data_IF_089401693352
#
_entry.id   IF_089401693352
#
_cell.length_a   1.000
_cell.length_b   1.000
_cell.length_c   1.000
_cell.angle_alpha   90.00
_cell.angle_beta   90.00
_cell.angle_gamma   90.00
#
_symmetry.space_group_name_H-M   'P 1'
#
loop_
_entity.id
_entity.type
_entity.pdbx_description
1 polymer ?
#
# COMPACT_ATOMS: atom_id res chain seq x y z
N UNK A 1 -5.63 37.75 30.41
CA UNK A 1 -6.32 36.41 29.77
C UNK A 1 -5.46 35.91 28.85
N UNK A 2 -4.96 35.32 28.92
CA UNK A 2 -4.07 34.06 28.29
C UNK A 2 -5.20 33.56 26.94
N UNK A 3 -5.00 33.60 25.59
CA UNK A 3 -5.17 33.08 24.76
C UNK A 3 -4.70 32.00 24.09
N UNK A 4 -5.31 30.46 24.40
CA UNK A 4 -4.97 29.22 24.27
C UNK A 4 -5.01 29.60 22.79
N UNK A 5 -3.84 29.44 22.00
CA UNK A 5 -3.67 28.59 20.85
C UNK A 5 -3.81 27.99 20.67
N UNK A 6 -4.98 27.30 19.91
CA UNK A 6 -5.22 26.00 19.02
C UNK A 6 -4.17 25.84 18.05
N UNK A 7 -3.85 24.37 18.28
CA UNK A 7 -3.03 23.61 17.77
C UNK A 7 -3.84 23.28 16.71
N UNK A 8 -3.55 23.71 15.08
CA UNK A 8 -4.18 23.28 14.19
C UNK A 8 -3.14 21.77 13.68
N UNK A 9 -3.93 20.77 14.31
CA UNK A 9 -3.42 19.73 13.52
C UNK A 9 -3.44 19.39 12.02
N UNK A 10 -2.18 19.99 11.87
CA UNK A 10 -1.47 19.53 10.39
C UNK A 10 -2.43 18.46 10.23
N UNK A 11 -3.24 18.35 8.84
CA UNK A 11 -3.60 17.55 8.32
C UNK A 11 -2.35 16.28 7.66
N UNK A 12 -2.27 15.15 8.50
CA UNK A 12 -1.51 14.27 7.67
C UNK A 12 -0.99 14.02 6.19
N UNK A 13 0.00 13.91 5.65
CA UNK A 13 0.01 13.88 4.50
C UNK A 13 -0.70 12.64 3.95
N UNK A 14 -1.16 12.40 3.18
CA UNK A 14 -1.80 10.92 2.33
C UNK A 14 -1.76 11.00 1.03
N UNK A 15 -1.46 9.64 1.04
CA UNK A 15 -1.84 8.82 -0.88
C UNK A 15 -3.30 9.18 -1.39
N UNK A 16 -3.46 9.61 -1.70
CA UNK A 16 -4.90 9.88 -2.51
C UNK A 16 -5.21 9.03 -3.76
N UNK A 17 -5.82 7.57 -3.66
CA UNK A 17 -5.79 7.07 -4.74
C UNK A 17 -7.28 7.43 -5.38
N UNK A 18 -8.52 7.83 -4.76
CA UNK A 18 -9.66 8.34 -5.27
C UNK A 18 -10.03 9.66 -4.61
N UNK A 19 -11.14 10.46 -4.74
CA UNK A 19 -11.87 11.15 -4.29
C UNK A 19 -13.15 11.08 -4.79
N UNK A 20 -13.95 10.59 -3.89
CA UNK A 20 -15.53 10.85 -4.59
C UNK A 20 -16.00 11.84 -3.49
N UNK A 21 -17.08 12.80 -4.31
CA UNK A 21 -17.86 13.83 -3.40
C UNK A 21 -18.45 13.26 -2.07
N UNK A 22 -18.48 12.15 -1.79
CA UNK A 22 -18.70 11.33 -0.52
C UNK A 22 -18.08 10.62 0.35
N UNK A 23 -16.53 10.17 -0.05
CA UNK A 23 -15.68 9.50 0.62
C UNK A 23 -14.13 9.23 -0.57
N UNK A 24 -13.24 9.28 0.81
CA UNK A 24 -11.85 9.63 -0.08
C UNK A 24 -11.34 8.03 -0.18
N UNK A 25 -10.72 7.16 -0.59
CA UNK A 25 -9.73 6.15 -0.52
C UNK A 25 -8.40 6.95 -0.59
N UNK A 26 -7.94 6.94 0.35
CA UNK A 26 -6.64 7.39 0.88
C UNK A 26 -5.64 6.39 1.93
N UNK A 27 -4.73 6.96 2.38
CA UNK A 27 -3.91 6.27 2.95
C UNK A 27 -2.79 7.12 3.67
N UNK A 28 -2.86 7.44 4.93
CA UNK A 28 -1.48 8.50 5.29
C UNK A 28 -0.44 7.87 5.38
N UNK A 29 0.51 9.11 4.77
CA UNK A 29 1.80 8.49 4.61
C UNK A 29 2.86 8.24 6.37
N UNK A 30 4.17 7.20 6.14
CA UNK A 30 4.62 6.97 7.38
C UNK A 30 3.85 6.30 8.15
N UNK A 31 2.87 5.59 7.91
CA UNK A 31 2.13 4.55 8.61
C UNK A 31 1.86 3.85 7.63
N UNK A 32 2.03 2.35 9.05
CA UNK A 32 2.16 1.37 7.71
C UNK A 32 0.41 0.54 7.46
N UNK A 33 0.49 0.37 6.40
CA UNK A 33 -1.10 -0.62 5.70
C UNK A 33 -1.01 -2.03 5.50
N UNK A 34 -2.53 -2.21 6.12
CA UNK A 34 -2.11 -3.96 5.35
C UNK A 34 -3.51 -3.76 4.30
N UNK A 35 -2.49 -4.60 3.48
CA UNK A 35 -3.65 -5.18 2.01
C UNK A 35 -3.32 -6.79 1.70
N UNK A 36 -4.62 -7.08 2.01
CA UNK A 36 -5.29 -8.16 2.10
C UNK A 36 -6.17 -8.65 0.85
N UNK A 37 -6.30 -9.84 0.87
CA UNK A 37 -7.10 -10.54 -0.40
C UNK A 37 -7.23 -11.28 -1.50
N UNK A 38 -7.57 -11.76 -2.30
CA UNK A 38 -6.76 -12.69 -3.71
C UNK A 38 -6.30 -11.48 -4.25
N UNK A 39 -6.50 -10.28 -4.87
CA UNK A 39 -6.05 -9.27 -5.59
C UNK A 39 -5.10 -7.82 -4.66
N UNK A 40 -4.77 -8.63 -2.99
CA UNK A 40 -3.45 -7.90 -3.15
C UNK A 40 -2.63 -7.03 -3.69
N UNK A 41 -1.77 -8.42 -4.10
CA UNK A 41 -0.61 -7.82 -5.42
C UNK A 41 -0.69 -6.45 -6.18
N UNK A 42 -2.06 -7.00 -6.73
CA UNK A 42 -2.33 -6.11 -7.58
C UNK A 42 -2.76 -4.76 -7.32
N UNK A 43 -3.04 -4.28 -6.28
CA UNK A 43 -4.29 -3.34 -5.24
C UNK A 43 -2.46 -2.82 -4.83
N UNK A 44 -1.36 -3.23 -4.34
CA UNK A 44 -0.14 -2.70 -4.44
C UNK A 44 0.82 -1.74 -5.01
N UNK A 45 0.56 -2.98 -6.72
CA UNK A 45 1.16 -2.01 -7.95
C UNK A 45 0.24 -0.76 -7.95
N UNK A 46 -1.02 -0.79 -8.35
CA UNK A 46 -1.82 0.13 -8.30
C UNK A 46 -1.74 1.44 -7.43
N UNK A 47 -1.60 1.14 -6.08
CA UNK A 47 -0.95 2.29 -4.65
C UNK A 47 0.54 2.58 -5.57
N UNK A 48 1.18 1.51 -5.71
CA UNK A 48 2.68 1.84 -6.15
C UNK A 48 3.26 2.81 -7.13
N UNK A 49 2.11 2.61 -8.81
CA UNK A 49 1.99 3.52 -9.70
C UNK A 49 1.67 5.09 -9.37
N UNK A 50 1.10 5.55 -8.17
CA UNK A 50 0.48 6.96 -7.79
C UNK A 50 1.86 7.09 -7.22
N UNK A 51 3.08 6.56 -7.27
CA UNK A 51 4.24 6.87 -6.46
C UNK A 51 5.14 7.24 -7.55
N UNK A 52 6.72 7.75 -7.68
CA UNK A 52 7.32 8.03 -8.03
C UNK A 52 9.11 7.04 -7.27
N UNK A 53 9.87 6.82 -7.50
CA UNK A 53 10.83 6.26 -7.47
C UNK A 53 10.83 4.92 -6.93
N UNK A 54 11.94 4.13 -6.54
CA UNK A 54 11.90 2.71 -6.39
C UNK A 54 11.15 1.97 -5.28
N UNK A 55 10.83 0.81 -5.76
CA UNK A 55 9.83 -0.16 -4.74
C UNK A 55 10.72 -0.98 -4.23
N UNK A 56 10.97 -1.19 -3.10
CA UNK A 56 11.56 -2.51 -2.60
C UNK A 56 10.58 -3.71 -2.18
N UNK A 57 10.11 -4.58 -3.04
CA UNK A 57 9.43 -5.83 -2.38
C UNK A 57 9.90 -7.06 -1.67
N UNK A 58 10.03 -7.15 -0.22
CA UNK A 58 10.28 -8.15 0.19
C UNK A 58 9.59 -9.38 0.45
N UNK A 59 10.06 -10.50 0.39
CA UNK A 59 9.59 -12.10 0.22
C UNK A 59 10.18 -13.05 1.13
N UNK A 60 9.57 -13.91 1.19
CA UNK A 60 10.15 -15.15 1.55
C UNK A 60 10.91 -15.80 0.37
N UNK A 61 11.83 -16.39 0.04
CA UNK A 61 12.18 -17.24 -0.65
C UNK A 61 11.45 -18.54 -1.13
N UNK A 62 10.61 -19.04 -0.29
CA UNK A 62 10.10 -20.54 -0.36
C UNK A 62 8.99 -19.56 -1.22
N UNK A 63 8.29 -18.61 -0.89
CA UNK A 63 7.32 -18.09 -1.91
C UNK A 63 7.31 -18.12 -3.70
N UNK A 64 6.94 -19.13 -3.46
CA UNK A 64 6.97 -19.83 -5.41
C UNK A 64 6.51 -19.07 -6.37
N UNK A 65 5.45 -17.99 -5.82
CA UNK A 65 4.31 -17.25 -7.03
C UNK A 65 5.25 -15.81 -7.09
N UNK A 66 6.41 -15.89 -8.17
CA UNK A 66 6.40 -14.33 -8.68
C UNK A 66 5.64 -13.57 -9.12
N UNK A 67 5.96 -12.20 -9.32
CA UNK A 67 5.60 -11.38 -10.13
C UNK A 67 5.88 -11.75 -11.39
N UNK A 68 4.81 -11.56 -12.39
CA UNK A 68 5.54 -11.65 -13.76
C UNK A 68 5.34 -10.05 -14.76
N UNK A 69 6.59 -9.83 -14.91
CA UNK A 69 7.24 -8.28 -15.62
C UNK A 69 5.94 -8.24 -16.62
N UNK A 70 5.40 -8.84 -17.29
CA UNK A 70 4.34 -8.73 -18.22
C UNK A 70 2.78 -8.21 -17.62
N UNK A 71 2.56 -8.53 -16.30
CA UNK A 71 1.65 -8.47 -15.39
C UNK A 71 1.58 -7.13 -14.50
N UNK A 72 2.88 -6.72 -14.41
CA UNK A 72 3.32 -5.44 -13.98
C UNK A 72 3.16 -4.66 -14.47
N UNK A 73 4.06 -4.32 -15.89
CA UNK A 73 3.76 -3.40 -16.50
C UNK A 73 2.01 -2.86 -16.95
N UNK A 74 1.15 -3.58 -16.46
CA UNK A 74 0.07 -2.94 -16.39
C UNK A 74 -0.58 -1.97 -15.49
N UNK A 75 0.59 -2.08 -14.80
CA UNK A 75 0.48 -1.00 -13.44
C UNK A 75 1.43 0.14 -13.37
N UNK A 76 2.56 -0.29 -13.50
CA UNK A 76 3.78 0.32 -13.46
C UNK A 76 5.23 -0.19 -14.40
N UNK A 77 6.24 0.58 -14.70
CA UNK A 77 7.62 -0.07 -14.76
C UNK A 77 7.91 -0.59 -13.92
N UNK A 78 8.40 -2.16 -14.26
CA UNK A 78 8.73 -2.89 -13.61
C UNK A 78 10.23 -2.91 -12.81
N UNK A 79 11.17 -2.22 -13.76
CA UNK A 79 12.32 -1.32 -13.56
C UNK A 79 12.28 -0.99 -11.94
N UNK A 80 11.18 -0.90 -12.07
CA UNK A 80 11.43 -0.01 -10.46
C UNK A 80 11.27 -0.79 -9.06
N UNK A 81 10.79 -1.84 -9.42
CA UNK A 81 10.86 -3.05 -8.17
C UNK A 81 12.13 -3.78 -8.27
N UNK A 82 12.84 -3.73 -7.23
CA UNK A 82 13.72 -5.02 -6.66
C UNK A 82 12.92 -5.54 -5.61
N UNK A 83 13.33 -6.74 -5.46
CA UNK A 83 13.07 -7.77 -4.95
C UNK A 83 13.87 -8.27 -4.08
N UNK A 84 13.31 -8.45 -2.62
CA UNK A 84 14.35 -9.31 -1.85
C UNK A 84 13.85 -10.10 -1.59
N UNK A 85 14.76 -11.18 -1.04
CA UNK A 85 14.49 -12.51 -0.70
C UNK A 85 14.66 -13.00 0.57
N UNK A 86 14.12 -13.68 1.92
CA UNK A 86 14.74 -13.20 3.32
C UNK A 86 14.50 -15.42 2.91
N UNK A 87 15.42 -15.85 3.93
CA UNK A 87 15.46 -17.19 4.25
C UNK A 87 14.20 -17.42 5.76
N UNK A 88 14.14 -16.14 6.62
CA UNK A 88 13.50 -16.73 7.25
C UNK A 88 12.11 -15.48 7.33
N UNK A 89 11.31 -16.39 7.49
CA UNK A 89 9.67 -14.81 7.78
C UNK A 89 9.99 -13.96 8.74
N UNK A 90 10.85 -14.47 10.07
CA UNK A 90 11.18 -13.28 10.68
C UNK A 90 11.93 -11.47 10.13
N UNK A 91 12.39 -12.39 9.30
CA UNK A 91 13.39 -11.83 8.63
C UNK A 91 12.97 -10.44 7.84
N UNK A 92 11.40 -10.97 6.77
CA UNK A 92 10.65 -10.08 6.55
C UNK A 92 10.79 -8.74 6.91
N UNK A 93 10.07 -8.49 8.14
CA UNK A 93 9.93 -7.28 9.13
C UNK A 93 10.43 -6.56 9.67
N UNK A 94 11.89 -7.35 10.09
CA UNK A 94 13.32 -6.54 9.90
C UNK A 94 13.95 -5.90 8.75
N UNK A 95 13.98 -6.56 7.95
CA UNK A 95 14.24 -5.88 6.69
C UNK A 95 13.16 -4.54 6.14
N UNK A 96 12.07 -4.74 6.54
CA UNK A 96 11.17 -3.27 5.85
C UNK A 96 11.38 -2.51 7.04
N UNK A 97 11.83 -3.26 8.61
CA UNK A 97 12.15 -1.77 9.28
C UNK A 97 13.42 -1.06 9.13
N UNK A 98 14.76 -1.55 8.36
CA UNK A 98 16.17 -1.03 8.48
C UNK A 98 15.24 -0.37 7.22
N UNK A 99 14.72 -0.56 5.88
CA UNK A 99 14.73 0.23 5.02
C UNK A 99 13.84 1.36 5.37
N UNK A 100 12.96 1.17 5.88
CA UNK A 100 12.12 2.27 6.21
C UNK A 100 12.45 3.21 7.27
N UNK A 101 13.60 2.68 8.16
CA UNK A 101 15.08 3.45 9.26
C UNK A 101 15.61 4.31 8.20
N UNK A 102 16.39 3.89 7.52
CA UNK A 102 16.83 4.61 6.16
C UNK A 102 16.06 5.82 5.58
N UNK A 103 14.72 5.72 5.47
CA UNK A 103 14.08 6.69 4.43
C UNK A 103 14.34 6.86 3.20
N UNK A 104 15.21 6.44 2.55
CA UNK A 104 15.67 6.49 1.38
C UNK A 104 14.61 6.02 0.20
N UNK A 105 13.96 4.77 0.60
CA UNK A 105 12.81 3.91 -0.44
C UNK A 105 11.68 4.32 -0.24
N UNK A 106 11.10 5.26 -0.69
CA UNK A 106 9.40 5.80 -0.75
C UNK A 106 8.16 4.74 -0.95
N UNK A 107 8.86 3.65 -1.25
CA UNK A 107 7.75 2.54 -1.54
C UNK A 107 8.40 1.20 -0.76
N UNK A 108 7.68 0.72 0.15
CA UNK A 108 8.31 -0.84 0.95
C UNK A 108 7.29 -1.68 0.92
N UNK A 109 6.76 -2.57 0.36
CA UNK A 109 6.20 -3.61 -0.09
C UNK A 109 6.22 -5.14 0.73
N UNK A 110 6.08 -5.55 1.88
CA UNK A 110 6.78 -6.87 2.32
C UNK A 110 5.18 -8.01 2.60
N UNK A 111 5.65 -8.75 2.12
CA UNK A 111 4.70 -10.01 1.96
C UNK A 111 4.72 -11.31 3.21
N UNK A 112 3.86 -11.02 3.83
CA UNK A 112 3.78 -11.96 5.30
C UNK A 112 2.80 -13.34 4.90
N UNK A 113 3.30 -14.20 5.47
CA UNK A 113 2.06 -15.28 5.28
C UNK A 113 1.01 -15.40 6.17
N UNK A 114 1.52 -15.03 7.31
CA UNK A 114 0.68 -14.75 8.53
C UNK A 114 0.61 -13.11 8.60
N UNK A 115 -0.38 -12.62 9.55
CA UNK A 115 -0.42 -11.02 9.95
C UNK A 115 0.09 -11.07 11.16
N UNK A 116 0.93 -10.02 10.82
CA UNK A 116 2.11 -9.58 12.04
C UNK A 116 1.51 -9.40 13.41
N UNK A 117 1.75 -9.74 14.70
CA UNK A 117 1.32 -9.33 16.01
C UNK A 117 1.80 -7.24 15.87
N UNK A 118 1.28 -7.12 17.16
CA UNK A 118 1.53 -5.61 17.41
C UNK A 118 2.91 -4.96 17.42
N UNK A 119 3.67 -5.80 18.56
CA UNK A 119 5.00 -5.28 18.04
C UNK A 119 5.97 -4.84 17.22
N UNK A 120 6.06 -5.58 15.78
CA UNK A 120 6.68 -5.51 15.12
C UNK A 120 5.94 -3.94 13.97
N UNK A 121 4.37 -3.83 13.83
CA UNK A 121 3.59 -3.11 13.61
C UNK A 121 4.18 -1.96 14.32
N UNK A 122 3.95 -1.76 15.35
CA UNK A 122 4.48 -0.28 16.32
C UNK A 122 6.07 0.26 15.89
N UNK A 123 6.84 -1.00 15.89
CA UNK A 123 8.45 -0.76 15.18
C UNK A 123 8.08 0.06 14.03
N UNK A 124 7.35 -0.65 12.66
CA UNK A 124 7.36 0.03 11.33
C UNK A 124 6.98 0.84 11.40
N UNK A 125 5.64 1.37 12.33
CA UNK A 125 5.44 2.89 12.48
C UNK A 125 6.41 3.77 12.92
N UNK A 126 7.59 3.24 14.08
CA UNK A 126 8.29 4.36 14.45
C UNK A 126 9.76 4.41 13.49
N UNK A 127 10.07 3.75 12.75
CA UNK A 127 11.31 3.48 11.69
C UNK A 127 10.65 4.38 10.61
N UNK A 128 9.58 4.23 10.16
CA UNK A 128 8.57 5.18 8.84
C UNK A 128 8.65 6.85 9.60
N UNK A 129 8.13 6.75 10.74
CA UNK A 129 8.32 8.10 11.05
C UNK A 129 9.71 8.95 11.11
N UNK A 130 10.51 7.93 11.54
CA UNK A 130 12.04 7.92 11.80
C UNK A 130 12.55 8.86 10.52
N UNK A 131 12.57 7.78 9.31
CA UNK A 131 12.80 7.97 8.22
C UNK A 131 12.63 9.00 7.88
N UNK A 132 11.02 8.98 7.49
CA UNK A 132 10.57 10.05 6.38
C UNK A 132 11.09 11.45 7.47
N UNK A 133 11.66 11.75 8.45
CA UNK A 133 12.01 12.74 9.05
C UNK A 133 13.50 13.58 8.74
N UNK A 134 14.45 12.22 8.94
CA UNK A 134 15.51 12.41 7.61
C UNK A 134 15.54 12.52 6.85
N UNK A 135 15.06 11.59 5.80
CA UNK A 135 15.31 12.38 4.01
C UNK A 135 14.27 13.02 3.75
N UNK A 136 13.11 13.78 4.96
CA UNK A 136 11.91 14.74 4.28
C UNK A 136 11.43 13.71 3.00
N UNK A 137 11.64 12.31 3.42
CA UNK A 137 10.51 11.56 2.47
C UNK A 137 9.21 11.04 3.03
N UNK A 138 8.08 11.00 1.71
CA UNK A 138 6.63 10.58 2.91
C UNK A 138 6.94 8.98 1.50
N UNK A 139 6.65 8.14 3.27
CA UNK A 139 6.80 6.85 2.61
C UNK A 139 5.93 5.90 3.03
N UNK A 140 5.65 4.89 1.79
CA UNK A 140 4.58 4.35 1.72
C UNK A 140 5.13 2.99 1.95
N UNK A 141 4.76 2.27 3.49
CA UNK A 141 4.83 0.95 3.68
C UNK A 141 3.75 0.52 3.83
N UNK A 142 3.99 -0.64 3.07
CA UNK A 142 2.37 -2.08 2.69
C UNK A 142 2.90 -3.46 3.35
N UNK A 143 1.93 -4.02 4.07
CA UNK A 143 1.93 -4.93 4.60
C UNK A 143 1.29 -5.74 3.37
N UNK A 144 1.46 -6.39 2.89
CA UNK A 144 0.68 -8.27 2.39
C UNK A 144 0.03 -9.48 3.02
N UNK A 145 -0.97 -8.95 3.39
CA UNK A 145 -1.06 -10.51 4.39
C UNK A 145 -2.37 -11.33 3.41
N UNK A 146 -2.36 -12.72 3.92
CA UNK A 146 -3.71 -13.61 3.44
C UNK A 146 -4.84 -13.17 3.43
N UNK A 147 -6.08 -13.83 2.86
CA UNK A 147 -7.20 -14.35 3.62
C UNK A 147 -7.83 -12.76 3.52
N UNK A 148 -8.37 -13.01 4.47
CA UNK A 148 -8.92 -11.40 5.23
C UNK A 148 -8.06 -10.81 6.25
N UNK A 149 -6.71 -10.18 6.12
CA UNK A 149 -5.55 -10.15 7.09
C UNK A 149 -5.99 -9.89 8.28
N UNK A 150 -5.38 -9.63 9.10
CA UNK A 150 -5.39 -10.05 10.39
C UNK A 150 -4.35 -8.72 11.31
N UNK A 151 -3.36 -8.20 10.57
CA UNK A 151 -2.43 -7.91 11.43
C UNK A 151 -3.00 -6.21 12.05
N UNK A 152 -2.16 -6.36 13.90
CA UNK A 152 -2.89 -5.72 14.84
C UNK A 152 -2.01 -4.39 14.53
N UNK A 153 -3.00 -2.93 14.99
CA UNK A 153 -2.00 -1.70 15.55
C UNK A 153 -1.93 -1.30 13.91
N UNK A 154 -1.80 -1.52 12.92
CA UNK A 154 -2.10 -1.47 11.48
C UNK A 154 -2.76 0.11 11.32
N UNK A 155 -2.50 1.14 10.64
CA UNK A 155 -3.31 2.07 10.30
C UNK A 155 -4.23 2.27 9.64
N UNK A 156 -4.96 1.50 8.59
CA UNK A 156 -5.69 0.77 7.62
C UNK A 156 -5.29 -0.51 6.95
N UNK A 157 -6.88 -1.16 7.15
CA UNK A 157 -6.36 -2.82 6.19
C UNK A 157 -7.67 -2.56 4.97
N UNK A 158 -6.59 -3.01 4.06
CA UNK A 158 -7.55 -3.17 2.89
C UNK A 158 -7.24 -4.56 2.17
N UNK A 159 -8.94 -4.81 1.81
CA UNK A 159 -9.34 -5.93 1.03
C UNK A 159 -9.33 -5.49 -0.25
N UNK A 160 -8.78 -6.41 -1.17
CA UNK A 160 -9.01 -6.45 -2.84
C UNK A 160 -9.28 -7.82 -3.20
N UNK A 161 -11.25 -8.02 -4.10
CA UNK A 161 -11.22 -8.78 -4.54
C UNK A 161 -11.62 -8.67 -5.84
N UNK A 162 -11.44 -9.68 -6.82
CA UNK A 162 -11.49 -9.59 -8.43
C UNK A 162 -13.38 -9.15 -8.22
N UNK A 163 -13.34 -8.55 -9.01
CA UNK A 163 -14.91 -8.57 -9.86
C UNK A 163 -15.33 -8.70 -11.63
N UNK A 164 -13.90 -9.20 -12.02
CA UNK A 164 -13.91 -9.27 -13.32
C UNK A 164 -15.07 -10.02 -13.93
N UNK A 165 -15.67 -9.73 -15.58
CA UNK A 165 -16.29 -9.80 -16.59
C UNK A 165 -15.92 -9.81 -17.99
N UNK A 166 -16.53 -10.36 -18.67
CA UNK A 166 -15.80 -10.92 -20.07
C UNK A 166 -15.44 -9.38 -20.86
N UNK A 167 -16.30 -8.48 -20.42
CA UNK A 167 -15.60 -6.80 -20.83
C UNK A 167 -14.74 -6.05 -20.19
N UNK A 168 -15.20 -6.04 -18.55
CA UNK A 168 -14.19 -5.36 -17.89
C UNK A 168 -13.24 -5.82 -16.56
N UNK A 169 -12.23 -4.91 -16.60
CA UNK A 169 -11.14 -5.43 -15.40
C UNK A 169 -11.77 -5.08 -14.44
N UNK A 170 -12.61 -5.20 -13.61
CA UNK A 170 -13.46 -4.43 -12.07
C UNK A 170 -12.90 -5.44 -10.87
N UNK A 171 -12.86 -4.26 -9.99
CA UNK A 171 -12.41 -4.78 -8.41
C UNK A 171 -13.14 -4.04 -7.23
N UNK A 172 -13.40 -5.02 -6.58
CA UNK A 172 -14.31 -4.71 -5.08
C UNK A 172 -12.91 -4.19 -4.53
N UNK A 173 -12.62 -2.50 -3.73
CA UNK A 173 -12.30 -2.46 -2.71
C UNK A 173 -12.58 -1.64 -1.93
N UNK A 174 -11.94 -2.85 -0.57
CA UNK A 174 -12.96 -2.53 0.99
C UNK A 174 -11.82 -1.96 1.71
N UNK A 175 -12.09 -0.89 2.67
CA UNK A 175 -11.47 -0.37 4.05
C UNK A 175 -12.20 -0.75 4.97
N UNK A 176 -11.72 -2.02 5.36
CA UNK A 176 -12.53 -3.59 6.51
C UNK A 176 -11.95 -2.43 8.02
N UNK A 177 -10.76 -1.42 8.04
CA UNK A 177 -10.43 -1.29 8.80
C UNK A 177 -9.46 0.20 8.69
N UNK A 178 -9.84 1.29 9.50
CA UNK A 178 -9.34 2.66 9.63
C UNK A 178 -9.24 3.25 10.63
N UNK A 179 -8.22 4.31 11.47
CA UNK A 179 -7.74 4.58 12.37
C UNK A 179 -9.30 5.92 13.07
N UNK A 180 -9.09 6.37 11.46
CA UNK A 180 -9.94 7.60 11.40
C UNK A 180 -10.70 7.81 10.43
N UNK A 181 -11.25 6.68 9.83
CA UNK A 181 -12.48 6.77 8.63
C UNK A 181 -13.31 5.34 9.08
N UNK A 182 -14.65 5.26 8.83
CA UNK A 182 -15.16 4.15 9.06
C UNK A 182 -15.03 3.14 7.91
N UNK A 183 -15.91 1.77 7.47
CA UNK A 183 -15.07 0.95 7.05
C UNK A 183 -16.27 1.43 5.58
N UNK A 184 -15.73 1.39 4.40
CA UNK A 184 -16.33 1.10 3.24
C UNK A 184 -15.74 1.03 2.26
N UNK A 185 -16.45 0.70 0.95
CA UNK A 185 -16.20 0.06 -0.37
C UNK A 185 -16.39 0.79 -1.43
N UNK A 186 -15.58 0.17 -2.38
CA UNK A 186 -15.71 1.14 -4.02
C UNK A 186 -15.93 0.01 -4.81
N UNK A 187 -16.03 0.49 -5.81
CA UNK A 187 -15.97 -0.30 -7.19
C UNK A 187 -14.60 0.03 -7.94
N UNK A 188 -13.98 -0.24 -8.34
CA UNK A 188 -12.70 0.24 -9.04
C UNK A 188 -12.32 -0.28 -10.96
N UNK A 189 -13.05 0.12 -11.75
CA UNK A 189 -12.79 -0.04 -13.17
C UNK A 189 -11.54 0.12 -13.38
N UNK A 190 -10.52 -0.55 -14.04
CA UNK A 190 -8.97 -0.05 -14.23
C UNK A 190 -8.92 -0.23 -16.19
N UNK A 191 -9.13 0.48 -16.35
CA UNK A 191 -8.57 -0.02 -18.08
C UNK A 191 -6.68 0.45 -18.34
N UNK A 192 -6.60 -0.53 -18.97
CA UNK A 192 -4.97 -0.28 -19.65
C UNK A 192 -5.38 0.34 -20.73
N UNK A 193 -4.59 1.15 -20.77
CA UNK A 193 -4.43 1.60 -22.80
C UNK A 193 -3.36 0.46 -23.42
N UNK A 194 -3.52 -0.56 -24.00
CA UNK A 194 -2.91 -1.11 -24.60
C UNK A 194 -2.14 -0.63 -25.99
N UNK A 195 -1.95 0.61 -26.30
CA UNK A 195 -0.87 1.42 -27.10
C UNK A 195 0.46 1.65 -25.94
N UNK A 196 0.14 2.01 -24.76
CA UNK A 196 1.63 2.63 -24.18
C UNK A 196 2.06 1.47 -23.56
N UNK A 197 3.53 1.63 -24.14
CA UNK A 197 4.58 0.61 -23.58
C UNK A 197 5.05 1.43 -22.10
N UNK A 198 4.50 2.37 -21.70
CA UNK A 198 4.69 2.69 -19.87
C UNK A 198 3.10 3.36 -19.59
N UNK A 199 2.24 2.85 -18.57
CA UNK A 199 1.43 3.80 -18.10
C UNK A 199 1.28 4.99 -17.72
N UNK A 200 0.73 5.43 -18.81
CA UNK A 200 0.57 7.06 -18.48
C UNK A 200 -0.71 7.23 -17.92
N UNK A 201 -0.69 7.61 -16.74
CA UNK A 201 -2.35 7.72 -15.76
C UNK A 201 -3.36 6.61 -16.17
N UNK A 202 -3.62 5.53 -15.63
CA UNK A 202 -4.68 4.39 -16.22
C UNK A 202 -6.10 5.66 -15.76
N UNK A 203 -6.63 5.45 -16.43
CA UNK A 203 -8.53 6.01 -16.67
C UNK A 203 -8.87 5.06 -15.50
N UNK A 204 -9.56 5.43 -14.13
CA UNK A 204 -9.87 4.81 -13.45
C UNK A 204 -11.47 5.44 -12.71
N UNK A 205 -12.57 4.24 -13.06
CA UNK A 205 -13.94 4.84 -12.46
C UNK A 205 -13.52 4.55 -11.21
N UNK A 206 -14.06 4.77 -9.96
CA UNK A 206 -14.57 4.58 -8.80
C UNK A 206 -15.59 5.21 -8.46
N UNK A 207 -16.53 4.09 -8.07
CA UNK A 207 -17.75 4.42 -7.41
C UNK A 207 -18.07 3.79 -6.20
N UNK A 208 -18.34 4.71 -4.89
CA UNK A 208 -18.92 3.93 -4.04
C UNK A 208 -19.82 3.35 -3.79
N UNK A 209 -19.91 2.62 -3.11
CA UNK A 209 -20.96 1.34 -3.06
C UNK A 209 -21.42 1.54 -1.58
#
# INVERSE_FOLDING_TARGET
MSTISRNTHKSASKLIFSSTESEELSLPFNRTHEVCGPSRRAFSLMLSSLRKGPILWIKSQWYRQNLNAQGIIKFLDPGRITFIETKRTDDILWCMEEILRSGCIPTVIAECDTPPPLTPIRRLHLAAKYGAQINKEKLLPLILTPSNGGAQGIETRWHMSPRHNAISNRWLIERRRARTSPPAAWTLDWQCNEADTVPTAPVRTITAK
#
